data_IF_837659605866
#
_entry.id   IF_837659605866
#
_cell.length_a   1.000
_cell.length_b   1.000
_cell.length_c   1.000
_cell.angle_alpha   90.00
_cell.angle_beta   90.00
_cell.angle_gamma   90.00
#
_symmetry.space_group_name_H-M   'P 1'
#
loop_
_entity.id
_entity.type
_entity.pdbx_description
1 polymer ?
#
# COMPACT_ATOMS: atom_id res chain seq x y z
N UNK A 1 -1.61 12.67 -0.82
CA UNK A 1 -2.22 11.50 -0.34
C UNK A 1 -3.06 10.76 -1.25
N UNK A 2 -2.91 9.83 -1.57
CA UNK A 2 -4.36 9.42 -2.73
C UNK A 2 -5.23 8.55 -1.86
N UNK A 3 -4.89 7.80 -0.65
CA UNK A 3 -5.92 7.03 0.08
C UNK A 3 -5.82 7.71 1.68
N UNK A 4 -6.35 7.20 2.11
CA UNK A 4 -6.52 7.25 3.96
C UNK A 4 -7.29 5.74 3.88
N UNK A 5 -6.69 4.55 5.00
CA UNK A 5 -8.30 4.19 5.18
C UNK A 5 -7.81 4.33 7.07
N UNK A 6 -8.74 4.41 7.48
CA UNK A 6 -8.54 4.49 9.16
C UNK A 6 -9.07 3.00 9.62
N UNK A 7 -8.61 2.70 10.45
CA UNK A 7 -8.21 1.68 11.41
C UNK A 7 -9.76 1.09 11.96
N UNK A 8 -10.53 0.08 11.83
CA UNK A 8 -11.90 -0.64 11.86
C UNK A 8 -11.75 -1.44 12.69
N UNK A 9 -10.47 -2.93 11.82
CA UNK A 9 -10.21 -4.21 12.93
C UNK A 9 -9.43 -4.07 14.18
N UNK A 10 -8.46 -2.98 13.99
CA UNK A 10 -7.23 -3.18 14.76
C UNK A 10 -7.12 -1.91 15.37
N UNK A 11 -6.16 -1.56 16.28
CA UNK A 11 -6.05 -0.65 17.89
C UNK A 11 -5.06 -0.21 17.59
N UNK A 12 -3.75 -1.22 16.73
CA UNK A 12 -2.21 -0.55 16.75
C UNK A 12 -1.76 -0.58 15.39
N UNK A 13 -0.91 0.27 14.61
CA UNK A 13 0.04 0.46 13.36
C UNK A 13 0.68 -0.69 13.00
N UNK A 14 1.13 -1.21 14.44
CA UNK A 14 2.01 -2.57 14.19
C UNK A 14 1.31 -3.61 13.69
N UNK A 15 -0.20 -4.04 13.78
CA UNK A 15 -1.03 -5.03 13.38
C UNK A 15 -1.09 -5.19 12.04
N UNK A 16 -1.45 -3.81 11.67
CA UNK A 16 -1.46 -3.27 10.51
C UNK A 16 -0.24 -3.53 9.71
N UNK A 17 0.70 -3.06 9.82
CA UNK A 17 1.70 -3.42 9.38
C UNK A 17 2.22 -4.56 9.17
N UNK A 18 2.19 -5.18 9.87
CA UNK A 18 2.63 -6.28 9.84
C UNK A 18 1.62 -7.56 8.95
N UNK A 19 1.26 -7.14 8.98
CA UNK A 19 -0.67 -7.94 7.97
C UNK A 19 -0.25 -6.82 6.51
N UNK A 20 0.38 -5.90 5.96
CA UNK A 20 0.47 -5.42 5.22
C UNK A 20 1.62 -5.66 4.46
N UNK A 21 3.08 -6.13 5.23
CA UNK A 21 4.23 -6.60 4.83
C UNK A 21 4.10 -8.11 3.73
N UNK A 22 2.78 -8.65 4.68
CA UNK A 22 2.49 -9.89 3.55
C UNK A 22 1.57 -9.50 2.48
N UNK A 23 0.81 -8.53 2.82
CA UNK A 23 -0.51 -8.09 1.60
C UNK A 23 0.03 -7.65 0.38
N UNK A 24 0.92 -6.35 0.40
CA UNK A 24 1.63 -5.45 -0.82
C UNK A 24 2.45 -6.30 -1.82
N UNK A 25 3.17 -7.00 -1.73
CA UNK A 25 3.69 -7.90 -2.85
C UNK A 25 2.78 -8.52 -3.32
N UNK A 26 1.81 -8.93 -2.86
CA UNK A 26 0.82 -9.98 -3.51
C UNK A 26 -0.42 -9.36 -4.66
N UNK A 27 -0.46 -8.00 -3.93
CA UNK A 27 -1.31 -6.99 -4.45
C UNK A 27 -1.09 -6.63 -5.62
N UNK A 28 0.80 -6.11 -5.58
CA UNK A 28 1.67 -5.81 -6.59
C UNK A 28 1.73 -6.57 -8.04
N UNK A 29 1.80 -8.12 -7.15
CA UNK A 29 1.69 -8.70 -7.95
C UNK A 29 0.66 -9.30 -9.11
N UNK A 30 -0.36 -8.79 -8.71
CA UNK A 30 -1.95 -9.11 -9.37
C UNK A 30 -1.79 -8.25 -10.38
N UNK A 31 -0.98 -7.18 -10.93
CA UNK A 31 -1.14 -6.53 -11.49
C UNK A 31 -0.06 -6.55 -12.32
N UNK A 32 0.55 -7.64 -12.23
CA UNK A 32 1.45 -7.93 -13.52
C UNK A 32 2.95 -7.01 -13.21
N UNK A 33 3.06 -5.99 -12.35
CA UNK A 33 4.07 -5.03 -12.08
C UNK A 33 4.95 -5.97 -11.50
N UNK A 34 6.15 -5.62 -11.49
CA UNK A 34 7.78 -5.96 -11.12
C UNK A 34 7.98 -5.06 -10.21
N UNK A 35 8.34 -4.92 -8.93
CA UNK A 35 8.64 -3.65 -7.99
C UNK A 35 9.20 -4.83 -6.90
N UNK A 36 10.39 -4.20 -6.54
CA UNK A 36 11.16 -3.97 -5.29
C UNK A 36 10.57 -3.34 -4.24
N UNK A 37 10.51 -4.30 -3.09
CA UNK A 37 9.56 -3.97 -1.94
C UNK A 37 10.87 -3.64 -0.91
N UNK A 38 10.93 -2.32 -0.36
CA UNK A 38 11.38 -1.97 0.97
C UNK A 38 10.82 -1.84 2.23
N UNK A 39 10.96 -2.31 3.12
CA UNK A 39 9.96 -2.14 4.67
C UNK A 39 10.95 -1.39 5.44
N UNK A 40 10.05 -0.28 6.12
CA UNK A 40 11.14 0.44 7.23
C UNK A 40 10.08 0.11 8.56
N UNK A 41 10.76 -0.98 9.03
CA UNK A 41 9.69 -0.97 10.38
C UNK A 41 9.82 -0.06 11.49
N UNK A 42 10.95 0.65 11.35
CA UNK A 42 11.05 2.03 12.98
C UNK A 42 10.18 2.95 12.28
N UNK A 43 9.71 3.29 10.88
CA UNK A 43 8.93 4.52 10.63
C UNK A 43 7.40 3.82 10.04
N UNK A 44 7.07 2.16 10.09
CA UNK A 44 6.09 1.67 9.73
C UNK A 44 5.53 2.37 8.36
N UNK A 45 6.78 2.14 7.33
CA UNK A 45 6.89 2.28 5.85
C UNK A 45 7.02 1.31 5.08
N UNK A 46 6.05 1.19 4.29
CA UNK A 46 6.23 -0.26 3.31
C UNK A 46 6.20 1.02 1.40
N UNK A 47 7.96 0.87 1.25
CA UNK A 47 7.47 1.66 -0.47
C UNK A 47 7.79 0.44 -1.66
N UNK A 48 6.98 0.36 -2.40
CA UNK A 48 7.35 -0.30 -3.47
C UNK A 48 7.51 0.67 -4.98
N UNK A 49 8.73 -0.05 -5.24
CA UNK A 49 9.05 0.74 -7.13
C UNK A 49 9.73 -0.24 -7.79
N UNK A 50 8.61 0.05 -9.46
CA UNK A 50 9.22 -0.81 -10.02
C UNK A 50 9.29 0.40 -11.29
N UNK A 51 9.65 0.07 -12.85
CA UNK A 51 9.46 0.67 -14.25
C UNK A 51 8.24 1.36 -14.15
N UNK A 52 8.15 2.64 -13.68
CA UNK A 52 6.84 3.60 -13.87
C UNK A 52 6.10 3.47 -12.99
N UNK A 53 6.23 2.99 -11.70
CA UNK A 53 5.59 2.48 -10.88
C UNK A 53 6.25 2.72 -9.59
N UNK A 54 5.86 3.44 -8.61
CA UNK A 54 6.36 3.84 -7.37
C UNK A 54 4.40 3.97 -6.36
N UNK A 55 5.04 3.07 -5.05
CA UNK A 55 3.73 2.94 -3.96
C UNK A 55 4.49 3.09 -2.57
N UNK A 56 3.89 4.30 -1.61
CA UNK A 56 4.54 4.28 -0.37
C UNK A 56 2.95 4.34 0.92
N UNK A 57 3.49 3.16 1.35
CA UNK A 57 2.56 2.89 2.88
C UNK A 57 2.31 3.30 4.08
N UNK A 58 2.40 4.02 4.81
CA UNK A 58 3.01 4.84 5.99
C UNK A 58 1.31 4.27 7.15
N UNK A 59 2.00 3.51 7.92
CA UNK A 59 0.71 3.41 8.89
C UNK A 59 0.70 4.33 10.44
N UNK A 60 -0.15 5.38 10.31
CA UNK A 60 0.06 5.91 11.56
C UNK A 60 -0.30 5.29 12.68
N UNK A 61 -0.82 5.96 13.73
CA UNK A 61 -1.47 5.74 14.95
C UNK A 61 -3.07 4.88 14.61
N UNK A 62 -3.55 6.37 13.74
CA UNK A 62 -5.16 5.80 13.72
C UNK A 62 -5.53 5.63 11.91
N UNK A 63 -4.52 5.46 10.97
CA UNK A 63 -4.93 5.30 9.72
C UNK A 63 -3.49 4.89 8.55
N UNK A 64 -3.84 3.85 8.18
CA UNK A 64 -2.78 4.13 6.79
C UNK A 64 -2.79 5.30 5.57
N UNK A 65 -1.71 5.71 5.56
CA UNK A 65 -1.72 6.59 3.84
C UNK A 65 -1.12 6.16 3.12
N UNK A 66 -2.03 6.27 2.01
CA UNK A 66 -1.48 5.61 0.67
C UNK A 66 -0.87 6.19 -0.56
N UNK A 67 0.33 6.68 -0.95
CA UNK A 67 0.66 7.25 -2.19
C UNK A 67 1.28 6.49 -3.09
N UNK A 68 0.58 6.77 -4.10
CA UNK A 68 1.15 5.95 -5.73
C UNK A 68 1.00 6.69 -6.82
N UNK A 69 2.27 6.60 -7.55
CA UNK A 69 2.57 7.26 -8.61
C UNK A 69 2.93 6.45 -9.66
N UNK A 70 2.26 7.08 -10.85
CA UNK A 70 2.40 5.80 -11.92
C UNK A 70 2.78 7.03 -13.12
N UNK A 71 3.69 6.31 -14.02
CA UNK A 71 4.30 6.88 -15.47
C UNK A 71 2.74 7.23 -16.25
N UNK A 72 3.32 7.94 -17.48
CA UNK A 72 2.41 7.95 -18.32
C UNK A 72 1.19 6.55 -19.08
N UNK A 73 2.21 5.60 -18.70
CA UNK A 73 1.38 4.33 -19.23
C UNK A 73 0.78 3.57 -18.77
N UNK A 74 0.70 4.18 -17.35
CA UNK A 74 -0.27 2.96 -15.88
C UNK A 74 -1.06 3.87 -15.25
N UNK A 75 -1.05 5.53 -15.87
CA UNK A 75 -1.55 6.40 -15.17
C UNK A 75 -3.50 6.05 -15.32
N UNK A 76 -4.40 5.20 -16.33
CA UNK A 76 -4.77 4.81 -16.42
C UNK A 76 -5.64 3.84 -15.57
N UNK A 77 -4.85 2.76 -14.69
CA UNK A 77 -4.67 2.03 -13.76
C UNK A 77 -4.51 2.38 -12.60
N UNK A 78 -4.53 4.09 -12.60
CA UNK A 78 -4.05 4.04 -10.76
C UNK A 78 -5.53 4.05 -9.93
N UNK A 79 -6.52 4.23 -10.46
CA UNK A 79 -8.00 4.43 -9.88
C UNK A 79 -8.31 2.88 -9.51
N UNK A 80 -7.69 1.74 -10.64
CA UNK A 80 -7.70 0.34 -10.12
C UNK A 80 -7.01 -0.27 -8.91
N UNK A 81 -5.64 -0.11 -8.82
CA UNK A 81 -5.09 -0.01 -7.97
C UNK A 81 -5.08 0.34 -6.72
N UNK A 82 -5.79 1.68 -6.39
CA UNK A 82 -5.78 2.17 -4.90
C UNK A 82 -7.02 1.44 -4.78
N UNK A 83 -7.98 1.07 -5.23
CA UNK A 83 -9.45 0.58 -5.35
C UNK A 83 -8.99 -0.27 -4.30
N UNK A 84 -8.03 -1.65 -5.18
CA UNK A 84 -7.73 -3.01 -4.73
C UNK A 84 -7.22 -2.72 -3.24
N UNK A 85 -6.17 -2.01 -3.49
CA UNK A 85 -5.31 -1.47 -2.05
C UNK A 85 -6.09 -1.25 -0.86
N UNK A 86 -7.13 -1.10 -1.08
CA UNK A 86 -8.05 -0.33 -0.20
C UNK A 86 -8.84 -1.09 0.75
N UNK A 87 -9.32 -2.07 -0.73
CA UNK A 87 -10.36 -3.24 -0.40
C UNK A 87 -9.69 -4.17 0.40
N UNK A 88 -8.33 -4.23 0.07
CA UNK A 88 -7.31 -5.37 0.96
C UNK A 88 -7.01 -5.02 2.33
N UNK A 89 -6.69 -3.83 2.50
CA UNK A 89 -6.19 -2.93 3.67
C UNK A 89 -7.82 -3.22 4.44
N UNK A 90 -9.11 -2.56 3.94
CA UNK A 90 -10.04 -2.93 4.88
C UNK A 90 -10.25 -4.06 5.42
N UNK A 91 -9.52 -5.45 4.84
CA UNK A 91 -9.61 -6.76 5.62
C UNK A 91 -8.88 -6.86 6.56
N UNK A 92 -7.81 -6.09 6.78
CA UNK A 92 -6.91 -5.92 7.97
C UNK A 92 -6.92 -5.07 8.73
N UNK A 93 -7.27 -4.06 8.38
CA UNK A 93 -6.86 -2.58 9.28
C UNK A 93 -8.38 -2.53 9.61
#
# INVERSE_FOLDING_TARGET
>A
MDLKVPYSNITDKKHGFDAAKKLIPEVIAKFGVKAATTIDEAKHTIDAKGTGFSANIHFTETEVLVKVDLNFLLKPLKGKILETIERQLKKVV
#
